data_IF_690077593732
#
_entry.id   IF_690077593732
#
_cell.length_a   1.000
_cell.length_b   1.000
_cell.length_c   1.000
_cell.angle_alpha   90.00
_cell.angle_beta   90.00
_cell.angle_gamma   90.00
#
_symmetry.space_group_name_H-M   'P 1'
#
loop_
_entity.id
_entity.type
_entity.pdbx_description
1 polymer ?
#
# COMPACT_ATOMS: atom_id res chain seq x y z
N UNK A 1 -25.61 17.55 -8.61
CA UNK A 1 -25.41 17.37 -7.62
C UNK A 1 -24.08 16.27 -7.75
N UNK A 2 -24.06 15.07 -8.89
CA UNK A 2 -22.62 14.90 -9.14
C UNK A 2 -21.51 15.26 -9.51
N UNK A 3 -21.42 16.53 -9.98
CA UNK A 3 -20.40 17.20 -10.71
C UNK A 3 -19.82 17.93 -9.40
N UNK A 4 -20.51 18.38 -8.36
CA UNK A 4 -19.73 18.64 -7.43
C UNK A 4 -19.09 17.87 -6.41
N UNK A 5 -19.56 17.19 -6.64
CA UNK A 5 -19.02 15.71 -5.49
C UNK A 5 -17.86 15.37 -6.03
N UNK A 6 -17.75 15.08 -7.85
CA UNK A 6 -16.33 14.70 -7.92
C UNK A 6 -15.15 15.61 -8.35
N UNK A 7 -15.80 17.05 -7.97
CA UNK A 7 -14.55 18.34 -7.98
C UNK A 7 -14.04 18.30 -6.22
N UNK A 8 -15.11 17.97 -5.00
CA UNK A 8 -14.41 17.65 -3.71
C UNK A 8 -13.18 16.30 -3.74
N UNK A 9 -13.52 15.28 -4.66
CA UNK A 9 -12.99 14.28 -4.32
C UNK A 9 -11.65 14.80 -4.87
N UNK A 10 -11.57 15.39 -6.26
CA UNK A 10 -10.14 15.64 -6.49
C UNK A 10 -9.54 16.98 -5.89
N UNK A 11 -9.96 17.87 -5.48
CA UNK A 11 -9.43 18.75 -4.05
C UNK A 11 -8.97 17.86 -2.91
N UNK A 12 -9.39 17.08 -2.58
CA UNK A 12 -8.94 16.13 -1.48
C UNK A 12 -7.87 15.19 -1.94
N UNK A 13 -7.52 15.05 -2.84
CA UNK A 13 -6.56 14.36 -3.69
C UNK A 13 -5.86 15.14 -4.02
N UNK A 14 -5.60 16.04 -4.37
CA UNK A 14 -4.28 17.36 -3.93
C UNK A 14 -4.19 17.58 -2.97
N UNK A 15 -4.89 17.95 -1.78
CA UNK A 15 -4.26 18.03 -0.17
C UNK A 15 -3.43 16.62 0.22
N UNK A 16 -4.09 15.25 -0.06
CA UNK A 16 -3.63 13.66 0.45
C UNK A 16 -1.91 13.34 -0.12
N UNK A 17 -2.30 14.45 -1.97
CA UNK A 17 -1.26 14.01 -2.81
C UNK A 17 -0.01 15.05 -1.30
N UNK A 18 0.01 16.26 -1.03
CA UNK A 18 0.61 17.44 -0.17
C UNK A 18 0.88 16.75 0.55
N UNK A 19 0.23 16.28 1.39
CA UNK A 19 0.35 15.05 2.93
C UNK A 19 1.81 14.35 1.98
N UNK A 20 1.17 13.16 1.91
CA UNK A 20 2.55 12.23 1.23
C UNK A 20 3.41 12.92 0.62
N UNK A 21 3.24 14.21 -0.16
CA UNK A 21 5.21 14.73 -0.62
C UNK A 21 5.57 14.61 0.43
N UNK A 22 5.17 16.06 1.71
CA UNK A 22 5.77 15.96 2.91
C UNK A 22 6.17 14.49 3.79
N UNK A 23 5.49 14.04 3.67
CA UNK A 23 5.77 12.32 4.64
C UNK A 23 6.85 12.32 3.71
N UNK A 24 7.11 11.79 2.53
CA UNK A 24 8.16 11.06 1.62
C UNK A 24 9.69 12.17 1.95
N UNK A 25 9.67 13.60 1.88
CA UNK A 25 10.35 14.52 2.49
C UNK A 25 11.22 13.94 3.72
N UNK A 26 10.24 13.89 4.62
CA UNK A 26 10.86 13.52 5.64
C UNK A 26 10.90 12.41 6.49
N UNK A 27 11.50 11.42 5.92
CA UNK A 27 11.59 10.35 6.17
C UNK A 27 11.86 9.50 7.41
N UNK A 28 11.20 9.37 8.40
CA UNK A 28 11.75 9.15 10.04
C UNK A 28 11.91 7.79 9.34
N UNK A 29 13.53 7.66 9.15
CA UNK A 29 13.98 6.16 8.52
C UNK A 29 14.36 6.17 9.89
N UNK A 30 14.05 4.64 10.61
CA UNK A 30 14.74 4.06 11.53
C UNK A 30 15.70 3.00 10.98
N UNK A 31 16.73 3.11 10.78
CA UNK A 31 17.96 1.97 9.98
C UNK A 31 17.53 0.91 11.22
N UNK A 32 17.30 -0.31 10.72
CA UNK A 32 16.86 -1.73 11.71
C UNK A 32 18.47 -2.80 11.48
N UNK A 33 19.19 -2.72 12.18
CA UNK A 33 20.35 -3.79 12.08
C UNK A 33 21.45 -3.68 11.28
N UNK A 34 21.83 -2.31 10.48
CA UNK A 34 23.02 -2.04 9.98
C UNK A 34 23.07 -2.78 8.25
N UNK A 35 21.62 -3.66 8.15
CA UNK A 35 21.83 -3.48 7.04
C UNK A 35 21.11 -3.31 5.74
N UNK A 36 21.00 -2.24 5.90
CA UNK A 36 19.94 -1.22 4.75
C UNK A 36 18.88 -1.48 4.69
N UNK A 37 18.27 -2.31 6.22
CA UNK A 37 16.58 -2.04 5.77
C UNK A 37 16.13 -0.92 6.60
N UNK A 38 14.94 0.46 6.03
CA UNK A 38 14.77 1.58 6.80
C UNK A 38 13.35 1.07 7.16
N UNK A 39 13.13 1.21 8.16
CA UNK A 39 11.16 1.96 8.51
C UNK A 39 10.87 3.05 8.12
N UNK A 40 10.08 3.30 7.49
CA UNK A 40 9.49 4.31 7.04
C UNK A 40 8.29 4.81 6.93
N UNK A 41 7.91 5.55 7.33
CA UNK A 41 6.40 6.22 7.49
C UNK A 41 5.46 6.22 6.53
N UNK A 42 6.09 6.35 5.20
CA UNK A 42 5.71 6.42 4.28
C UNK A 42 4.97 5.02 3.54
N UNK A 43 5.90 4.26 4.30
CA UNK A 43 4.91 2.51 4.46
C UNK A 43 3.23 2.24 4.97
N UNK A 44 3.48 3.72 6.24
CA UNK A 44 1.93 3.56 6.68
C UNK A 44 0.80 4.42 5.94
N UNK A 45 1.38 5.50 5.30
CA UNK A 45 0.89 6.74 4.91
C UNK A 45 -0.06 6.44 3.48
N UNK A 46 1.17 5.46 2.59
CA UNK A 46 -0.07 4.81 1.46
C UNK A 46 -1.64 3.98 1.65
N UNK A 47 -1.43 2.81 2.32
CA UNK A 47 -2.31 2.36 2.90
C UNK A 47 -3.34 3.10 3.52
N UNK A 48 -2.83 4.34 4.30
CA UNK A 48 -3.78 5.28 5.21
C UNK A 48 -4.35 6.01 3.81
N UNK A 49 -4.01 6.55 2.81
CA UNK A 49 -4.96 6.95 1.85
C UNK A 49 -5.29 6.52 1.06
N UNK A 50 -5.13 5.41 0.64
CA UNK A 50 -5.90 4.51 0.08
C UNK A 50 -7.13 3.85 0.69
N UNK A 51 -7.47 3.95 1.98
CA UNK A 51 -8.47 4.03 2.85
C UNK A 51 -9.16 4.59 3.04
N UNK A 52 -8.51 5.85 2.95
CA UNK A 52 -9.34 7.42 3.37
C UNK A 52 -10.18 7.64 1.80
N UNK A 53 -9.18 7.27 0.97
CA UNK A 53 -9.79 8.13 -0.67
C UNK A 53 -10.26 6.95 -1.67
N UNK A 54 -9.99 5.91 -1.35
CA UNK A 54 -10.04 4.23 -2.09
C UNK A 54 -9.24 4.55 -3.18
N UNK A 55 -9.40 3.03 -4.25
CA UNK A 55 -8.56 3.02 -4.95
C UNK A 55 -8.09 4.09 -6.06
N UNK A 56 -8.97 4.91 -6.81
CA UNK A 56 -8.59 5.21 -7.44
C UNK A 56 -8.24 7.30 -6.83
N UNK A 57 -8.21 7.36 -6.29
CA UNK A 57 -7.84 8.92 -5.76
C UNK A 57 -6.78 8.63 -4.84
N UNK A 58 -7.21 7.66 -3.80
CA UNK A 58 -5.76 7.54 -2.87
C UNK A 58 -4.40 7.03 -3.46
N UNK A 59 -4.45 6.43 -4.82
CA UNK A 59 -3.19 5.61 -5.93
C UNK A 59 -3.00 7.27 -6.66
N UNK A 60 -3.44 7.70 -6.94
CA UNK A 60 -3.39 9.05 -7.55
C UNK A 60 -2.55 9.84 -6.78
N UNK A 61 -3.24 10.35 -5.66
CA UNK A 61 -2.35 11.14 -4.48
C UNK A 61 -1.09 10.52 -4.22
N UNK A 62 -1.10 9.29 -3.67
CA UNK A 62 -0.29 9.09 -3.30
C UNK A 62 1.26 8.92 -4.59
N UNK A 63 0.80 8.18 -5.45
CA UNK A 63 1.97 9.02 -6.54
C UNK A 63 2.48 9.79 -6.99
N UNK A 64 1.89 11.10 -7.08
CA UNK A 64 1.67 12.41 -7.31
C UNK A 64 3.06 13.10 -6.01
N UNK A 65 2.12 12.74 -4.74
CA UNK A 65 2.87 13.50 -3.78
C UNK A 65 4.65 12.40 -3.91
N UNK A 66 4.40 11.16 -4.09
CA UNK A 66 5.97 10.50 -3.81
C UNK A 66 6.44 11.10 -5.54
N UNK A 67 5.97 11.23 -6.51
CA UNK A 67 6.48 11.48 -7.57
C UNK A 67 7.52 13.12 -7.22
N UNK A 68 6.28 13.96 -6.96
CA UNK A 68 7.11 15.07 -6.64
C UNK A 68 7.62 15.50 -5.72
N UNK A 69 8.01 14.38 -4.42
CA UNK A 69 8.80 14.54 -3.49
C UNK A 69 10.25 13.88 -3.92
N UNK A 70 10.40 12.82 -4.58
CA UNK A 70 11.15 12.32 -5.61
C UNK A 70 12.66 13.55 -6.22
N UNK A 71 11.44 14.16 -7.44
CA UNK A 71 11.90 15.56 -8.26
C UNK A 71 12.52 16.53 -7.41
N UNK A 72 11.93 16.63 -6.18
CA UNK A 72 12.52 17.89 -5.32
C UNK A 72 13.69 17.71 -4.70
N UNK A 73 13.38 16.36 -3.86
CA UNK A 73 14.64 15.82 -2.68
C UNK A 73 15.06 14.29 -2.75
N UNK A 74 15.34 14.23 -4.10
CA UNK A 74 15.77 12.29 -4.35
C UNK A 74 16.40 11.56 -2.79
N UNK A 75 17.61 12.26 -2.31
CA UNK A 75 18.25 12.03 -1.38
C UNK A 75 17.48 11.70 0.13
N UNK A 76 16.56 12.73 0.26
CA UNK A 76 15.54 12.86 1.35
C UNK A 76 14.68 11.57 0.83
N UNK A 77 13.91 10.80 0.25
CA UNK A 77 13.16 10.36 -0.49
C UNK A 77 13.56 8.29 0.14
N UNK A 78 15.04 8.66 0.00
CA UNK A 78 15.46 6.72 0.89
C UNK A 78 15.49 6.17 -0.24
N UNK A 79 14.82 4.87 0.02
CA UNK A 79 14.73 3.93 -0.99
C UNK A 79 13.94 4.65 -2.10
N UNK A 80 13.33 5.10 -2.30
CA UNK A 80 12.30 5.61 -3.42
C UNK A 80 13.25 6.42 -4.09
N UNK A 81 13.79 7.37 -3.79
CA UNK A 81 14.99 8.34 -4.11
C UNK A 81 16.22 7.38 -5.15
N UNK A 82 16.35 6.05 -4.10
CA UNK A 82 17.36 5.26 -5.34
C UNK A 82 16.80 4.94 -5.95
N UNK A 83 15.68 4.05 -6.45
CA UNK A 83 15.39 3.73 -7.40
C UNK A 83 15.09 4.63 -8.24
N UNK A 84 14.51 5.67 -8.22
CA UNK A 84 14.74 6.68 -8.94
C UNK A 84 16.47 7.39 -9.80
N UNK A 85 16.98 7.31 -8.72
CA UNK A 85 18.92 7.41 -9.43
C UNK A 85 19.14 6.88 -10.13
N UNK A 86 18.74 5.45 -10.65
CA UNK A 86 18.98 4.72 -11.53
C UNK A 86 18.75 5.16 -12.99
N UNK A 87 17.87 6.06 -13.30
CA UNK A 87 17.64 6.91 -14.18
C UNK A 87 18.30 8.49 -14.38
N UNK A 88 19.13 9.03 -14.10
CA UNK A 88 19.24 10.41 -14.20
C UNK A 88 19.11 11.11 -15.28
N UNK A 89 19.28 10.61 -16.36
CA UNK A 89 19.01 11.31 -17.60
C UNK A 89 17.43 11.33 -17.78
N UNK A 90 16.33 10.77 -17.05
CA UNK A 90 15.39 11.07 -16.83
C UNK A 90 14.84 11.10 -14.99
N UNK A 91 14.68 12.55 -15.02
CA UNK A 91 14.88 11.90 -13.26
C UNK A 91 12.93 11.95 -12.91
N UNK A 92 12.33 12.32 -13.17
CA UNK A 92 10.57 12.29 -13.44
C UNK A 92 10.23 11.13 -14.37
N UNK A 93 10.77 10.06 -15.07
CA UNK A 93 10.60 8.67 -14.78
C UNK A 93 11.24 7.63 -13.96
N UNK A 94 11.83 8.61 -13.16
CA UNK A 94 12.22 7.86 -11.97
C UNK A 94 12.18 7.48 -11.24
N UNK A 95 11.23 8.73 -10.78
CA UNK A 95 10.21 9.80 -9.77
C UNK A 95 8.90 8.77 -10.22
N UNK A 96 8.51 8.69 -11.13
CA UNK A 96 7.33 8.00 -11.27
C UNK A 96 7.25 6.40 -11.54
N UNK A 97 8.51 5.82 -11.74
CA UNK A 97 8.83 4.32 -10.85
C UNK A 97 8.49 4.33 -9.79
N UNK A 98 9.21 4.91 -8.96
CA UNK A 98 9.58 4.88 -7.50
C UNK A 98 8.04 5.45 -6.72
N UNK A 99 7.59 6.56 -7.33
CA UNK A 99 5.89 6.53 -7.25
C UNK A 99 5.06 4.90 -6.85
N UNK A 100 5.40 4.15 -8.36
CA UNK A 100 4.32 3.38 -8.44
C UNK A 100 4.55 2.45 -7.07
N UNK A 101 5.37 2.65 -6.35
CA UNK A 101 5.89 1.63 -5.36
C UNK A 101 4.96 1.60 -4.13
N UNK A 102 4.69 2.84 -3.22
CA UNK A 102 3.70 3.16 -2.16
C UNK A 102 1.89 3.61 -3.17
N UNK A 103 1.83 3.85 -4.57
CA UNK A 103 0.78 4.25 -4.93
C UNK A 103 -0.19 2.40 -5.32
N UNK A 104 0.95 1.52 -5.67
CA UNK A 104 0.11 0.03 -5.29
C UNK A 104 -0.16 0.13 -3.78
N UNK A 105 0.32 -0.36 -2.80
CA UNK A 105 0.00 0.21 -1.16
C UNK A 105 -1.30 0.41 -1.38
N UNK A 106 -1.46 1.65 -1.65
CA UNK A 106 -2.92 2.76 -1.91
C UNK A 106 -3.64 1.71 -2.63
N UNK A 107 -3.39 1.88 -3.74
CA UNK A 107 -4.42 0.73 -4.32
C UNK A 107 -4.86 -0.53 -4.13
N UNK A 108 -3.98 -1.54 -3.20
CA UNK A 108 -4.64 -2.41 -2.53
C UNK A 108 -5.75 -1.80 -1.53
N UNK A 109 -5.01 -0.80 -0.64
CA UNK A 109 -6.10 -0.95 0.52
C UNK A 109 -7.35 -0.39 0.03
N UNK A 110 -7.66 0.60 -0.96
CA UNK A 110 -8.52 1.37 -1.93
C UNK A 110 -9.57 -0.29 -2.13
N UNK A 111 -9.30 -0.92 -2.66
CA UNK A 111 -9.67 -1.82 -3.18
C UNK A 111 -10.45 -2.71 -2.20
N UNK A 112 -10.14 -3.40 -0.99
CA UNK A 112 -10.40 -3.84 -0.05
C UNK A 112 -11.41 -3.03 0.72
N UNK A 113 -11.15 -1.64 0.76
CA UNK A 113 -11.79 -1.19 1.72
C UNK A 113 -13.27 -0.14 0.90
N UNK A 114 -13.17 -0.62 -0.60
CA UNK A 114 -14.44 -1.08 -1.23
C UNK A 114 -15.00 -1.74 -1.18
N UNK A 115 -14.48 -2.84 -0.81
CA UNK A 115 -15.08 -4.16 -1.26
C UNK A 115 -14.90 -5.00 -2.43
N UNK A 116 -14.20 -4.47 -3.50
CA UNK A 116 -13.45 -5.03 -4.56
C UNK A 116 -12.55 -6.16 -4.13
N UNK A 117 -12.53 -6.91 -3.93
CA UNK A 117 -11.32 -8.14 -3.19
C UNK A 117 -10.63 -8.46 -4.30
N UNK A 118 -11.43 -9.10 -5.40
CA UNK A 118 -10.68 -9.83 -6.66
C UNK A 118 -9.31 -9.49 -7.56
N UNK A 119 -9.41 -7.71 -7.48
CA UNK A 119 -7.88 -7.22 -7.93
C UNK A 119 -6.88 -7.65 -7.14
N UNK A 120 -6.88 -7.94 -5.93
CA UNK A 120 -6.02 -7.84 -4.59
C UNK A 120 -4.88 -9.09 -5.45
N UNK A 121 -5.41 -10.63 -4.64
CA UNK A 121 -4.49 -11.52 -5.44
C UNK A 121 -4.07 -11.56 -6.74
N UNK A 122 -4.79 -10.70 -7.82
CA UNK A 122 -4.39 -10.70 -9.41
C UNK A 122 -2.99 -9.74 -9.00
N UNK A 123 -3.20 -8.56 -8.29
CA UNK A 123 -2.20 -7.58 -8.34
C UNK A 123 -0.51 -8.76 -7.57
N UNK A 124 -0.70 -9.71 -6.74
CA UNK A 124 -0.10 -10.02 -5.90
C UNK A 124 1.00 -11.39 -6.70
N UNK A 125 -0.20 -12.29 -7.61
CA UNK A 125 -0.21 -13.31 -8.59
C UNK A 125 0.94 -12.44 -9.25
N UNK A 126 0.37 -11.46 -10.26
CA UNK A 126 1.38 -10.61 -11.62
C UNK A 126 2.48 -10.39 -10.79
N UNK A 127 2.97 -10.00 -9.47
CA UNK A 127 4.19 -9.16 -8.53
C UNK A 127 5.39 -10.32 -8.58
N UNK A 128 4.65 -11.29 -7.86
CA UNK A 128 5.60 -12.84 -7.89
C UNK A 128 5.99 -13.03 -8.93
N UNK A 129 4.92 -13.57 -10.50
CA UNK A 129 5.14 -14.03 -11.42
C UNK A 129 6.80 -13.18 -12.13
N UNK A 130 6.16 -11.63 -11.98
CA UNK A 130 7.41 -10.70 -12.44
C UNK A 130 8.49 -10.55 -11.55
N UNK A 131 8.37 -11.26 -10.34
CA UNK A 131 9.70 -11.26 -9.47
C UNK A 131 10.56 -12.52 -9.93
N UNK A 132 9.59 -13.53 -10.26
CA UNK A 132 10.30 -14.76 -10.54
C UNK A 132 11.03 -14.61 -12.12
N UNK A 133 10.36 -13.66 -12.51
CA UNK A 133 10.94 -13.45 -14.09
C UNK A 133 12.41 -12.55 -14.19
N UNK A 134 12.78 -12.41 -12.97
CA UNK A 134 14.54 -11.41 -12.76
C UNK A 134 15.31 -12.23 -12.26
N UNK A 135 16.67 -11.80 -12.77
CA UNK A 135 17.57 -13.14 -12.85
C UNK A 135 17.54 -13.72 -11.21
N UNK A 136 17.23 -12.63 -10.06
CA UNK A 136 17.60 -13.11 -9.10
C UNK A 136 16.43 -13.96 -8.52
N UNK A 137 15.31 -13.71 -8.73
CA UNK A 137 13.24 -14.37 -8.37
C UNK A 137 13.86 -15.67 -8.19
N UNK A 138 14.29 -16.58 -9.17
CA UNK A 138 14.53 -18.09 -8.96
C UNK A 138 15.71 -18.63 -7.96
N UNK A 139 16.12 -17.58 -7.87
CA UNK A 139 17.49 -18.11 -6.30
C UNK A 139 17.11 -17.39 -4.92
N UNK A 140 16.30 -16.79 -4.89
CA UNK A 140 15.74 -15.82 -3.52
C UNK A 140 13.84 -16.32 -3.50
N UNK A 141 13.82 -17.30 -3.84
CA UNK A 141 12.30 -18.04 -3.46
C UNK A 141 11.75 -18.14 -1.91
N UNK A 142 13.27 -18.17 -1.23
CA UNK A 142 12.68 -18.22 0.49
C UNK A 142 12.60 -16.55 0.72
N UNK A 143 12.97 -15.71 -0.01
CA UNK A 143 12.53 -14.10 0.47
C UNK A 143 10.91 -13.96 -0.05
N UNK A 144 10.43 -14.73 -0.34
CA UNK A 144 8.75 -14.55 -1.08
C UNK A 144 8.01 -15.07 -0.29
N UNK A 145 8.48 -15.59 1.38
CA UNK A 145 7.58 -16.77 1.93
C UNK A 145 6.48 -15.18 2.59
N UNK A 146 7.04 -14.08 2.47
CA UNK A 146 6.04 -13.87 3.64
C UNK A 146 4.68 -12.53 2.55
N UNK A 147 5.13 -12.46 0.99
CA UNK A 147 4.25 -11.97 0.15
C UNK A 147 3.42 -13.34 -0.22
N UNK A 148 3.73 -14.87 0.21
CA UNK A 148 2.86 -16.09 -1.00
C UNK A 148 1.63 -15.83 0.63
N UNK A 149 2.02 -15.81 1.81
CA UNK A 149 1.39 -15.28 3.12
C UNK A 149 0.39 -14.22 2.73
N UNK A 150 0.43 -13.31 2.40
CA UNK A 150 -0.07 -12.35 2.17
C UNK A 150 -1.18 -12.42 1.04
N UNK A 151 -0.65 -13.29 -0.33
CA UNK A 151 -1.02 -13.88 -1.33
C UNK A 151 -2.39 -14.78 -1.03
N UNK A 152 -2.34 -15.61 0.04
CA UNK A 152 -3.30 -16.22 0.99
C UNK A 152 -4.10 -16.18 1.29
N UNK A 153 -3.82 -14.68 2.22
CA UNK A 153 -4.75 -13.78 2.68
C UNK A 153 -5.65 -13.20 2.09
N UNK A 154 -5.14 -12.65 0.90
CA UNK A 154 -5.74 -12.14 -0.21
C UNK A 154 -6.42 -12.83 -1.08
N UNK A 155 -6.63 -14.13 -0.93
CA UNK A 155 -7.16 -15.18 -1.53
C UNK A 155 -8.68 -15.53 -0.58
N UNK A 156 -8.32 -15.55 0.93
CA UNK A 156 -9.03 -15.83 1.51
C UNK A 156 -10.17 -14.61 1.60
N UNK A 157 -10.02 -13.39 1.39
CA UNK A 157 -11.06 -12.06 1.15
C UNK A 157 -11.73 -12.58 -0.01
N UNK A 158 -12.21 -13.49 -0.80
CA UNK A 158 -13.14 -13.97 -1.65
C UNK A 158 -13.44 -15.16 -1.32
N UNK A 159 -13.54 -15.81 0.00
CA UNK A 159 -14.16 -16.53 0.66
C UNK A 159 -15.48 -16.42 1.52
N UNK A 160 -16.79 -16.32 1.05
CA UNK A 160 -17.96 -15.65 1.25
C UNK A 160 -17.52 -15.61 3.41
N UNK A 161 -17.31 -16.65 3.74
CA UNK A 161 -17.75 -16.68 5.05
C UNK A 161 -16.74 -15.72 6.04
N UNK A 162 -15.34 -15.78 5.57
CA UNK A 162 -14.13 -14.47 5.65
C UNK A 162 -14.51 -13.13 5.20
N UNK A 163 -15.35 -12.81 3.86
CA UNK A 163 -15.40 -11.63 3.44
C UNK A 163 -16.73 -11.30 4.16
N UNK A 164 -17.47 -12.22 4.93
CA UNK A 164 -18.91 -11.34 5.84
C UNK A 164 -18.29 -10.85 7.10
N UNK A 165 -17.51 -11.46 7.71
CA UNK A 165 -16.61 -11.23 8.78
C UNK A 165 -15.76 -9.70 8.40
N UNK A 166 -14.89 -9.72 7.36
CA UNK A 166 -14.40 -8.55 7.46
C UNK A 166 -15.25 -7.40 6.79
N UNK A 167 -16.64 -7.46 6.18
CA UNK A 167 -17.23 -6.45 5.64
C UNK A 167 -17.73 -5.58 7.26
N UNK A 168 -18.39 -6.88 8.52
CA UNK A 168 -18.61 -6.07 9.29
C UNK A 168 -17.58 -5.40 10.29
N UNK A 169 -16.60 -5.83 10.17
CA UNK A 169 -15.01 -4.76 10.62
C UNK A 169 -14.71 -3.69 9.66
N UNK A 170 -14.84 -3.73 8.89
CA UNK A 170 -15.15 -2.55 7.32
C UNK A 170 -15.88 -1.48 7.65
N UNK A 171 -17.30 -1.98 8.33
CA UNK A 171 -18.29 -1.04 8.25
C UNK A 171 -18.19 -0.28 9.42
N UNK A 172 -17.10 -0.40 10.46
CA UNK A 172 -16.81 -0.02 12.41
C UNK A 172 -18.36 0.25 12.70
N UNK A 173 -18.93 -0.49 12.66
CA UNK A 173 -20.51 -0.21 13.23
C UNK A 173 -21.18 -0.43 14.63
N UNK A 174 -21.49 0.35 15.38
CA UNK A 174 -21.72 0.08 16.86
C UNK A 174 -21.61 -1.17 17.06
N UNK A 175 -22.32 -2.37 16.10
CA UNK A 175 -22.45 -3.51 16.82
C UNK A 175 -21.62 -4.32 16.23
N UNK A 176 -20.18 -4.25 15.57
CA UNK A 176 -19.26 -4.73 15.67
C UNK A 176 -18.25 -4.80 16.63
N UNK A 177 -17.78 -5.98 17.26
CA UNK A 177 -16.80 -6.11 17.68
C UNK A 177 -15.54 -5.27 17.29
N UNK A 178 -15.16 -3.88 18.43
CA UNK A 178 -13.72 -3.71 18.01
C UNK A 178 -12.89 -4.31 17.42
N UNK A 179 -12.33 -5.71 18.27
CA UNK A 179 -11.54 -6.40 18.25
C UNK A 179 -11.71 -6.89 16.70
N UNK A 180 -12.64 -7.05 16.01
CA UNK A 180 -12.98 -7.38 14.63
C UNK A 180 -13.01 -6.74 13.61
N UNK A 181 -13.36 -5.36 14.33
CA UNK A 181 -12.88 -3.64 13.22
C UNK A 181 -11.02 -3.80 13.42
N UNK A 182 -10.43 -3.78 14.11
CA UNK A 182 -9.39 -3.77 14.70
C UNK A 182 -8.02 -4.62 13.67
N UNK A 183 -9.13 -5.85 13.93
CA UNK A 183 -7.78 -7.04 12.82
C UNK A 183 -8.86 -6.85 11.31
N UNK A 184 -9.39 -6.81 11.41
CA UNK A 184 -9.69 -6.38 9.64
C UNK A 184 -8.46 -5.20 9.50
N UNK A 185 -8.64 -4.02 9.95
CA UNK A 185 -7.94 -2.78 9.57
C UNK A 185 -6.41 -3.05 9.98
N UNK A 186 -6.02 -4.04 10.11
CA UNK A 186 -4.64 -4.59 10.31
C UNK A 186 -4.52 -5.25 9.29
N UNK A 187 -5.56 -6.30 8.66
CA UNK A 187 -5.37 -7.45 7.80
C UNK A 187 -5.09 -6.19 6.81
N UNK A 188 -6.15 -5.25 6.35
CA UNK A 188 -5.75 -4.48 5.01
C UNK A 188 -4.63 -4.14 5.05
N UNK A 189 -4.14 -3.16 6.00
CA UNK A 189 -2.82 -2.57 6.21
C UNK A 189 -2.04 -3.55 6.01
N UNK A 190 -1.57 -4.99 6.57
CA UNK A 190 -1.02 -6.05 6.20
C UNK A 190 -0.77 -5.83 4.96
N UNK A 191 -1.70 -6.75 4.47
CA UNK A 191 -1.29 -6.84 3.00
C UNK A 191 -1.35 -5.87 1.84
N UNK A 192 -1.66 -4.48 1.93
CA UNK A 192 -1.31 -3.62 1.29
C UNK A 192 0.29 -3.12 1.00
N UNK A 193 0.70 -3.23 2.79
CA UNK A 193 2.28 -3.12 2.98
C UNK A 193 3.34 -3.93 2.36
N UNK A 194 2.83 -5.13 2.34
CA UNK A 194 2.98 -6.28 1.83
C UNK A 194 3.20 -6.50 0.00
N UNK A 195 2.31 -5.67 -0.55
CA UNK A 195 1.77 -5.70 -2.14
C UNK A 195 3.01 -4.55 -2.39
N UNK A 196 3.28 -3.22 -1.98
CA UNK A 196 4.12 -1.99 -2.03
C UNK A 196 5.75 -2.91 -1.68
N UNK A 197 5.64 -3.63 -0.53
CA UNK A 197 7.17 -4.15 -0.05
C UNK A 197 7.61 -5.07 -1.67
N UNK A 198 5.97 -5.70 -2.33
CA UNK A 198 6.94 -7.15 -3.68
C UNK A 198 7.02 -5.76 -5.17
N UNK A 199 5.97 -4.59 -4.72
CA UNK A 199 6.54 -3.95 -6.17
C UNK A 199 7.83 -3.47 -5.92
N UNK A 200 8.58 -2.64 -5.09
CA UNK A 200 10.08 -2.50 -4.76
C UNK A 200 11.26 -3.64 -4.53
N UNK A 201 10.76 -4.65 -4.20
CA UNK A 201 11.59 -6.23 -4.57
C UNK A 201 11.33 -6.46 -5.87
N UNK A 202 10.43 -6.35 -6.94
CA UNK A 202 10.40 -6.69 -8.20
C UNK A 202 11.54 -5.12 -8.90
N UNK A 203 10.74 -4.11 -8.57
CA UNK A 203 11.75 -3.23 -9.00
C UNK A 203 13.33 -2.86 -8.92
N UNK A 204 13.97 -3.22 -7.75
CA UNK A 204 15.14 -3.69 -7.08
C UNK A 204 15.75 -4.65 -7.88
N UNK A 205 15.00 -5.72 -8.18
CA UNK A 205 15.57 -6.79 -8.74
C UNK A 205 15.92 -6.54 -10.14
N UNK A 206 14.93 -5.96 -11.01
CA UNK A 206 15.48 -5.10 -11.97
C UNK A 206 16.45 -4.06 -12.33
N UNK A 207 16.33 -3.16 -11.47
CA UNK A 207 17.27 -2.33 -11.42
C UNK A 207 18.80 -2.51 -11.22
N UNK A 208 18.85 -3.68 -10.54
CA UNK A 208 20.27 -4.21 -9.94
C UNK A 208 20.72 -4.84 -11.27
N UNK A 209 20.54 -5.14 -12.30
CA UNK A 209 21.10 -5.69 -13.67
C UNK A 209 22.82 -5.47 -13.98
N UNK A 210 22.49 -4.53 -13.03
CA UNK A 210 24.55 -4.08 -13.49
C UNK A 210 25.41 -4.30 -12.34
N UNK A 211 24.74 -4.98 -11.25
CA UNK A 211 24.78 -5.59 -10.26
C UNK A 211 25.05 -7.26 -10.08
N UNK A 212 26.12 -7.78 -9.60
CA UNK A 212 26.76 -9.52 -9.78
C UNK A 212 24.89 -10.06 -9.10
N UNK A 213 24.23 -10.47 -9.38
CA UNK A 213 23.17 -11.52 -8.82
C UNK A 213 23.65 -12.03 -7.53
N UNK A 214 24.90 -12.61 -7.52
CA UNK A 214 25.37 -13.03 -5.82
C UNK A 214 25.06 -12.04 -4.86
N UNK A 215 24.99 -10.64 -5.67
CA UNK A 215 25.46 -10.01 -4.41
C UNK A 215 23.97 -9.18 -3.79
N UNK A 216 23.12 -9.49 -4.86
CA UNK A 216 21.65 -9.24 -5.01
C UNK A 216 20.73 -10.15 -4.08
N UNK A 217 21.45 -11.56 -4.16
CA UNK A 217 21.46 -12.63 -3.35
C UNK A 217 21.41 -11.99 -2.31
N UNK A 218 22.87 -11.98 -1.70
CA UNK A 218 22.78 -11.74 -0.18
C UNK A 218 22.13 -10.74 0.32
N UNK A 219 21.85 -9.65 -0.05
CA UNK A 219 20.92 -8.78 0.02
C UNK A 219 19.79 -9.32 0.76
N UNK A 220 19.30 -10.01 -0.19
CA UNK A 220 17.85 -10.84 -0.24
C UNK A 220 18.16 -11.81 1.00
N UNK A 221 19.16 -12.48 1.29
CA UNK A 221 19.05 -13.29 2.16
C UNK A 221 19.12 -12.84 3.69
N UNK A 222 20.21 -11.41 3.70
CA UNK A 222 20.32 -10.75 4.70
C UNK A 222 19.26 -10.58 5.49
N UNK A 223 18.35 -9.90 4.46
CA UNK A 223 17.00 -9.13 5.18
C UNK A 223 16.09 -10.50 5.45
N UNK A 224 15.47 -11.23 4.84
CA UNK A 224 14.60 -12.67 4.99
C UNK A 224 14.08 -12.95 6.59
N UNK A 225 14.86 -12.32 7.64
CA UNK A 225 14.80 -12.11 8.95
C UNK A 225 13.74 -10.99 9.29
N UNK A 226 14.70 -9.97 8.97
CA UNK A 226 14.34 -8.97 9.70
C UNK A 226 13.23 -7.83 8.83
N UNK A 227 13.07 -8.09 7.94
CA UNK A 227 11.92 -7.40 6.75
C UNK A 227 10.34 -7.56 6.84
N UNK A 228 9.82 -9.26 7.71
CA UNK A 228 8.82 -9.75 8.04
C UNK A 228 8.53 -8.85 9.48
N UNK A 229 9.39 -8.53 10.66
CA UNK A 229 9.10 -8.11 11.57
C UNK A 229 9.04 -6.90 11.31
N UNK A 230 9.67 -5.99 10.77
CA UNK A 230 9.76 -4.51 10.07
C UNK A 230 8.15 -4.32 9.32
N UNK A 231 7.59 -5.45 9.08
CA UNK A 231 6.07 -5.61 7.90
C UNK A 231 5.04 -5.24 8.80
N UNK A 232 5.44 -6.18 9.88
CA UNK A 232 4.24 -6.34 10.64
C UNK A 232 4.27 -5.35 11.81
N UNK A 233 5.45 -4.87 12.56
CA UNK A 233 4.95 -3.46 13.09
C UNK A 233 4.57 -2.35 12.62
N UNK A 234 5.29 -2.19 11.18
CA UNK A 234 4.29 -1.47 10.52
C UNK A 234 2.92 -1.67 10.50
N UNK A 235 2.45 -2.34 10.08
CA UNK A 235 1.06 -3.14 9.48
C UNK A 235 -0.02 -2.63 10.96
N UNK A 236 0.78 -2.73 12.40
CA UNK A 236 -0.06 -2.72 13.37
C UNK A 236 0.16 -0.99 13.88
N UNK A 237 0.86 -0.66 13.66
CA UNK A 237 0.91 1.00 13.85
C UNK A 237 -0.14 1.60 13.00
N UNK A 238 -0.06 1.14 11.49
CA UNK A 238 -1.05 1.76 10.48
C UNK A 238 -2.40 1.25 10.29
N UNK A 239 -2.36 0.30 11.14
CA UNK A 239 -3.76 -0.30 11.15
C UNK A 239 -4.07 0.28 12.75
N UNK A 240 -3.67 0.69 14.01
CA UNK A 240 -3.95 1.28 14.92
C UNK A 240 -4.27 2.80 14.56
N UNK A 241 -3.30 3.44 14.09
CA UNK A 241 -3.53 4.78 13.50
C UNK A 241 -4.92 5.04 12.71
N UNK A 242 -5.41 4.00 11.57
CA UNK A 242 -6.49 4.04 10.81
C UNK A 242 -7.36 3.71 11.72
N UNK A 243 -7.92 2.82 12.94
CA UNK A 243 -8.78 2.69 13.85
C UNK A 243 -9.36 4.27 14.74
N UNK A 244 -7.85 4.81 15.16
CA UNK A 244 -8.05 5.99 15.65
C UNK A 244 -9.32 7.11 15.04
N UNK A 245 -8.31 7.19 13.56
CA UNK A 245 -9.03 8.23 12.68
C UNK A 245 -10.64 7.82 12.46
N UNK A 246 -10.73 6.53 12.41
CA UNK A 246 -12.15 6.15 12.21
C UNK A 246 -13.07 6.43 13.42
N UNK A 247 -12.70 5.97 14.24
CA UNK A 247 -13.45 6.19 15.17
C UNK A 247 -13.79 7.66 15.62
N UNK A 248 -12.71 8.46 15.31
CA UNK A 248 -12.56 9.80 15.54
C UNK A 248 -13.84 10.39 14.77
N UNK A 249 -13.41 10.12 13.57
CA UNK A 249 -14.87 10.54 12.27
C UNK A 249 -15.86 10.15 12.78
N UNK A 250 -16.49 9.02 12.86
CA UNK A 250 -17.66 8.59 13.55
C UNK A 250 -18.16 9.34 14.53
N UNK A 251 -17.47 9.79 15.65
CA UNK A 251 -17.78 10.56 16.90
C UNK A 251 -18.48 11.76 16.33
N UNK A 252 -17.51 12.12 15.67
CA UNK A 252 -17.74 13.72 14.84
C UNK A 252 -18.86 13.85 13.94
N UNK A 253 -19.60 12.72 13.62
CA UNK A 253 -20.90 12.61 12.54
C UNK A 253 -19.88 12.72 11.49
N UNK A 254 -18.73 12.77 11.25
CA UNK A 254 -18.22 12.79 9.97
C UNK A 254 -17.85 11.34 9.18
N UNK A 255 -19.09 11.36 8.16
CA UNK A 255 -18.99 9.97 7.45
C UNK A 255 -17.82 10.10 5.93
N UNK A 256 -16.65 9.23 6.01
CA UNK A 256 -16.14 9.08 5.64
C UNK A 256 -17.21 8.64 3.95
N UNK A 257 -16.36 9.43 2.95
CA UNK A 257 -17.28 9.20 2.06
C UNK A 257 -17.37 7.80 1.16
N UNK A 258 -18.45 6.76 1.42
CA UNK A 258 -18.15 6.04 1.39
C UNK A 258 -18.63 6.10 -0.19
N UNK A 259 -18.01 5.31 -1.51
CA UNK A 259 -17.71 5.08 -2.38
C UNK A 259 -19.17 3.86 -2.26
N UNK A 260 -20.62 3.88 -2.24
CA UNK A 260 -21.28 3.67 -2.52
C UNK A 260 -21.59 3.04 -4.12
N UNK A 261 -21.50 1.82 -4.21
CA UNK A 261 -21.98 0.92 -4.66
C UNK A 261 -23.15 1.54 -5.51
N UNK A 262 -23.65 2.12 -6.40
CA UNK A 262 -24.84 2.65 -6.50
C UNK A 262 -26.02 1.56 -6.68
N UNK A 263 -26.89 1.34 -5.05
CA UNK A 263 -27.56 0.30 -5.21
C UNK A 263 -28.07 0.55 -6.04
N UNK A 264 -28.48 -1.00 -6.88
CA UNK A 264 -29.30 -1.14 -7.75
C UNK A 264 -30.45 -0.51 -7.44
N UNK A 265 -31.24 0.38 -8.28
CA UNK A 265 -32.59 0.23 -7.73
C UNK A 265 -32.41 -0.65 -8.59
N UNK A 266 -33.99 -0.98 -7.74
CA UNK A 266 -34.67 -2.78 -7.72
C UNK A 266 -35.69 -2.32 -8.63
N UNK A 267 -35.77 -2.05 -9.92
CA UNK A 267 -37.08 -1.43 -10.81
C UNK A 267 -37.76 -2.42 -9.98
N UNK A 268 -38.71 -2.04 -9.36
CA UNK A 268 -39.87 -2.48 -8.83
C UNK A 268 -40.72 -2.01 -10.15
N UNK A 269 -40.91 -3.30 -11.14
CA UNK A 269 -41.89 -3.62 -12.13
C UNK A 269 -43.16 -4.28 -11.19
N UNK A 270 -43.96 -3.14 -11.03
CA UNK A 270 -45.49 -3.39 -10.61
C UNK A 270 -46.28 -3.85 -12.09
#
# INVERSE_FOLDING_TARGET
MARSVKKAWWALSCIFAAVQMVIALFPLTLPIGGTGGYFSIDLISAPFIGYLLGPLYGTVSVLLGTCIAVVVEPSAAGALGTIASFIPAFPWVGAFIAGIVPATGAFVAGRIRTRRYRAVPLVFILLIVLFLLTPVGPLALSFLWLHIVALALSVLLLVPRFKKHLESGLSLSADASVYVGAITIWLLVFISIMADHLVASVMRAYLFFVVPPTLVLDIYTAVIIIYPIERIIASLIGGFIIVLLAATLTRANLHLPTHAVPEKEETILV
#
